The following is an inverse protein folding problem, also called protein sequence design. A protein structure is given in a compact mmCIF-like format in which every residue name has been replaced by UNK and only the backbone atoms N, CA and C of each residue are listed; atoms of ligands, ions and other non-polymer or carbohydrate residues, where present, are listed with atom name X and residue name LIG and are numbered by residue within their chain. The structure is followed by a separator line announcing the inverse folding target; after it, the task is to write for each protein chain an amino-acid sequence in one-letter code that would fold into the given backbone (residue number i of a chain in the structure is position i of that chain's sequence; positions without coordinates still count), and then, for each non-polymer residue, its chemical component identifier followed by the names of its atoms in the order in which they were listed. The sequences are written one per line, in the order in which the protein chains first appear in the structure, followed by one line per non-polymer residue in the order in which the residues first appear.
data_IF_264253950547
#
_entry.id   IF_264253950547
#
_cell.length_a   1.000
_cell.length_b   1.000
_cell.length_c   1.000
_cell.angle_alpha   90.00
_cell.angle_beta   90.00
_cell.angle_gamma   90.00
#
_symmetry.space_group_name_H-M   'P 1'
#
loop_
_entity.id
_entity.type
_entity.pdbx_description
1 polymer ?
#
# COMPACT_ATOMS: atom_id res chain seq x y z
N UNK A 1 -23.13 22.90 -10.08
CA UNK A 1 -23.81 21.75 -8.89
C UNK A 1 -22.32 20.98 -9.76
N UNK A 2 -21.06 21.08 -9.72
CA UNK A 2 -19.81 19.65 -10.22
C UNK A 2 -20.32 18.75 -9.48
N UNK A 3 -20.71 17.49 -10.41
CA UNK A 3 -20.94 16.50 -9.71
C UNK A 3 -19.65 15.55 -9.33
N UNK A 4 -20.63 14.91 -8.22
CA UNK A 4 -20.10 13.95 -7.20
C UNK A 4 -19.24 12.96 -7.92
N UNK A 5 -18.35 12.86 -8.79
CA UNK A 5 -17.40 11.71 -9.24
C UNK A 5 -17.46 10.42 -8.60
N UNK A 6 -18.18 9.43 -8.61
CA UNK A 6 -18.52 8.15 -7.26
C UNK A 6 -16.96 7.54 -7.69
N UNK A 7 -15.65 8.16 -7.19
CA UNK A 7 -14.54 7.62 -7.09
C UNK A 7 -14.75 6.11 -5.71
N UNK A 8 -15.28 6.32 -5.14
CA UNK A 8 -15.61 5.61 -4.21
C UNK A 8 -15.54 3.98 -3.88
N UNK A 9 -16.55 3.51 -5.73
CA UNK A 9 -16.54 2.34 -5.77
C UNK A 9 -15.34 1.42 -6.36
N UNK A 10 -14.63 2.27 -6.78
CA UNK A 10 -13.52 1.19 -7.68
C UNK A 10 -12.10 2.13 -6.81
N UNK A 11 -11.76 3.06 -6.24
CA UNK A 11 -10.27 3.23 -5.91
C UNK A 11 -9.89 2.18 -4.34
N UNK A 12 -10.67 1.36 -3.12
CA UNK A 12 -10.54 1.00 -2.45
C UNK A 12 -9.86 -0.31 -3.04
N UNK A 13 -10.60 -1.27 -4.13
CA UNK A 13 -10.14 -1.96 -4.52
C UNK A 13 -8.50 -2.11 -5.02
N UNK A 14 -8.60 -0.98 -5.83
CA UNK A 14 -7.07 -0.18 -6.80
C UNK A 14 -6.09 -0.45 -5.73
N UNK A 15 -6.35 0.48 -4.59
CA UNK A 15 -5.38 0.37 -3.26
C UNK A 15 -4.94 -0.62 -3.41
N UNK A 16 -5.98 -1.34 -2.12
CA UNK A 16 -5.65 -3.09 -2.05
C UNK A 16 -4.66 -3.88 -2.53
N UNK A 17 -4.75 -3.88 -4.13
CA UNK A 17 -4.07 -4.50 -5.05
C UNK A 17 -2.44 -3.79 -5.14
N UNK A 18 -2.56 -2.86 -4.96
CA UNK A 18 -1.54 -1.88 -5.82
C UNK A 18 -0.24 -2.24 -4.11
N UNK A 19 -1.27 -2.18 -2.60
CA UNK A 19 -0.39 -2.51 -1.76
C UNK A 19 0.01 -3.97 -1.70
N UNK A 20 -0.71 -4.76 -1.67
CA UNK A 20 -0.34 -6.25 -2.04
C UNK A 20 0.69 -6.54 -2.70
N UNK A 21 0.04 -5.64 -4.07
CA UNK A 21 1.35 -6.22 -5.17
C UNK A 21 2.59 -5.84 -4.50
N UNK A 22 2.70 -4.55 -3.60
CA UNK A 22 4.52 -3.99 -2.86
C UNK A 22 4.91 -4.58 -2.55
N UNK A 23 3.55 -5.23 -1.60
CA UNK A 23 4.37 -6.25 -0.07
C UNK A 23 4.80 -7.56 -1.08
N UNK A 24 4.57 -8.14 -2.43
CA UNK A 24 5.10 -9.02 -3.01
C UNK A 24 6.68 -9.02 -3.67
N UNK A 25 6.68 -7.43 -4.06
CA UNK A 25 7.95 -7.14 -4.49
C UNK A 25 9.11 -6.72 -3.13
N UNK A 26 8.50 -6.11 -2.33
CA UNK A 26 9.62 -6.38 -0.83
C UNK A 26 9.95 -7.63 -0.48
N UNK A 27 8.94 -8.93 -0.37
CA UNK A 27 8.86 -9.85 0.27
C UNK A 27 10.36 -10.45 -0.66
N UNK A 28 9.88 -10.47 -2.22
CA UNK A 28 11.18 -11.27 -3.27
C UNK A 28 12.15 -10.50 -2.92
N UNK A 29 12.10 -8.86 -3.04
CA UNK A 29 13.75 -7.86 -2.67
C UNK A 29 14.10 -8.59 -1.57
N UNK A 30 13.58 -9.02 -0.13
CA UNK A 30 14.45 -9.34 1.13
C UNK A 30 14.57 -10.62 0.86
N UNK A 31 13.93 -11.67 0.30
CA UNK A 31 14.40 -13.05 0.29
C UNK A 31 15.54 -13.33 -0.66
N UNK A 32 15.84 -12.25 -1.64
CA UNK A 32 16.37 -13.17 -3.15
C UNK A 32 17.64 -11.99 -3.20
N UNK A 33 18.18 -10.96 -2.30
CA UNK A 33 18.33 -9.88 -2.15
C UNK A 33 18.36 -9.57 -3.69
N UNK A 34 17.55 -10.02 -4.79
CA UNK A 34 17.32 -8.83 -6.20
C UNK A 34 17.13 -7.46 -6.04
N UNK A 35 17.90 -6.29 -6.14
CA UNK A 35 17.75 -5.04 -5.98
C UNK A 35 16.70 -4.68 -7.44
N UNK A 36 15.34 -4.42 -7.51
CA UNK A 36 14.41 -4.15 -8.11
C UNK A 36 14.95 -2.41 -8.22
N UNK A 37 15.44 -1.96 -8.06
CA UNK A 37 16.30 -0.46 -8.16
C UNK A 37 15.11 0.66 -7.65
N UNK A 38 14.60 1.34 -8.97
CA UNK A 38 13.65 2.38 -8.36
C UNK A 38 12.06 1.73 -8.13
N UNK A 39 11.79 0.34 -8.85
CA UNK A 39 10.09 0.23 -8.35
C UNK A 39 10.51 -0.40 -6.84
N UNK A 40 11.47 -1.29 -6.35
CA UNK A 40 11.69 -1.77 -5.44
C UNK A 40 11.55 -0.82 -3.93
N UNK A 41 12.02 0.59 -4.25
CA UNK A 41 12.29 1.37 -3.60
C UNK A 41 10.70 2.21 -3.13
N UNK A 42 9.94 2.14 -4.17
CA UNK A 42 8.38 2.61 -4.45
C UNK A 42 7.99 1.49 -3.65
N UNK A 43 8.31 0.42 -3.62
CA UNK A 43 7.21 -0.71 -3.02
C UNK A 43 7.57 -0.54 -1.65
N UNK A 44 8.80 -0.43 -1.20
CA UNK A 44 9.19 0.19 0.39
C UNK A 44 8.48 0.96 0.74
N UNK A 45 8.34 2.19 0.49
CA UNK A 45 7.47 3.21 0.42
C UNK A 45 5.91 3.31 0.33
N UNK A 46 5.27 2.40 -0.18
CA UNK A 46 4.29 2.23 -0.15
C UNK A 46 3.74 0.84 1.27
N UNK A 47 4.66 0.22 1.15
CA UNK A 47 4.42 -1.08 2.44
C UNK A 47 4.18 -0.68 3.13
N UNK A 48 5.34 0.45 3.99
CA UNK A 48 5.76 1.15 5.42
C UNK A 48 4.32 2.07 5.38
N UNK A 49 3.83 3.05 4.36
CA UNK A 49 2.44 3.69 4.23
C UNK A 49 1.54 3.27 5.06
N UNK A 50 1.06 1.82 4.26
CA UNK A 50 -0.22 1.42 4.51
C UNK A 50 0.07 0.43 6.00
N UNK A 51 1.07 -0.02 6.51
CA UNK A 51 1.38 -0.60 7.85
C UNK A 51 1.52 0.65 8.70
N UNK A 52 2.10 1.74 8.59
CA UNK A 52 1.63 2.86 9.32
C UNK A 52 -0.05 3.48 9.61
N UNK A 53 -0.17 3.25 8.58
CA UNK A 53 -1.51 3.85 8.59
C UNK A 53 -2.77 2.65 9.19
N UNK A 54 -2.66 1.27 9.02
CA UNK A 54 -2.90 0.05 9.49
C UNK A 54 -2.82 -0.09 11.33
N UNK A 55 -1.41 0.54 11.55
CA UNK A 55 -1.60 0.58 13.31
C UNK A 55 -1.84 1.38 13.64
N UNK A 56 -2.18 3.04 12.90
CA UNK A 56 -2.83 4.04 13.32
C UNK A 56 -4.26 3.87 13.87
N UNK A 57 -4.72 2.96 12.45
CA UNK A 57 -5.98 2.71 12.66
C UNK A 57 -6.94 1.50 13.73
N UNK A 58 -5.48 0.80 13.87
CA UNK A 58 -6.08 -0.43 15.34
C UNK A 58 -5.91 0.45 16.59
N UNK A 59 -4.75 1.12 16.94
CA UNK A 59 -4.63 2.22 18.07
C UNK A 59 -5.83 2.84 18.11
N UNK A 60 -6.55 3.60 17.15
CA UNK A 60 -7.75 3.97 17.54
C UNK A 60 -9.33 3.61 17.78
N UNK A 61 -8.84 2.03 17.20
CA UNK A 61 -9.82 1.39 17.76
C UNK A 61 -9.76 0.61 19.58
N UNK A 62 -8.52 1.00 19.86
CA UNK A 62 -8.59 0.70 21.33
C UNK A 62 -8.40 1.97 22.57
N UNK A 63 -8.47 2.96 21.93
CA UNK A 63 -8.80 3.85 22.41
C UNK A 63 -9.80 4.68 22.09
#
# INVERSE_FOLDING_TARGET
MVGDVDVGGVTIPVLGVIWLASLVIVLVSHFTDVAFGFIGLLSWIVFLLGVVLFIIWVVAQLF
#
